data_IF_020278993864
#
_entry.id   IF_020278993864
#
_cell.length_a   1.000
_cell.length_b   1.000
_cell.length_c   1.000
_cell.angle_alpha   90.00
_cell.angle_beta   90.00
_cell.angle_gamma   90.00
#
_symmetry.space_group_name_H-M   'P 1'
#
loop_
_entity.id
_entity.type
_entity.pdbx_description
1 polymer ?
#
# COMPACT_ATOMS: atom_id res chain seq x y z
N UNK A 1 0.66 -5.97 -37.98
CA UNK A 1 0.96 -4.11 -37.65
C UNK A 1 2.12 -4.08 -36.95
N UNK A 2 2.91 -3.06 -36.53
CA UNK A 2 3.67 -2.61 -35.17
C UNK A 2 2.33 -1.24 -35.26
N UNK A 3 2.03 -1.08 -33.97
CA UNK A 3 1.34 0.52 -33.87
C UNK A 3 2.04 1.36 -32.72
N UNK A 4 2.43 2.38 -32.95
CA UNK A 4 2.53 3.34 -31.75
C UNK A 4 1.80 4.11 -31.10
N UNK A 5 1.88 4.23 -29.81
CA UNK A 5 0.78 5.26 -29.27
C UNK A 5 1.48 5.75 -28.67
N UNK A 6 1.56 7.12 -29.09
CA UNK A 6 2.31 8.83 -28.32
C UNK A 6 1.04 8.83 -27.44
N UNK A 7 1.44 9.17 -25.93
CA UNK A 7 0.59 9.55 -25.08
C UNK A 7 1.03 10.62 -24.71
N UNK A 8 2.38 11.48 -24.78
CA UNK A 8 2.78 12.67 -23.66
C UNK A 8 3.35 13.55 -24.88
N UNK A 9 2.87 14.66 -24.42
CA UNK A 9 3.84 16.06 -25.20
C UNK A 9 5.20 15.60 -24.50
N UNK A 10 6.68 15.51 -25.19
CA UNK A 10 7.26 15.61 -24.84
C UNK A 10 8.07 16.82 -25.22
N UNK A 11 8.79 17.42 -23.85
CA UNK A 11 9.76 18.74 -24.11
C UNK A 11 10.98 18.66 -24.69
N UNK A 12 11.58 17.23 -25.61
CA UNK A 12 12.74 17.01 -26.31
C UNK A 12 12.79 17.12 -27.48
N UNK A 13 13.70 16.92 -28.13
CA UNK A 13 13.62 16.62 -29.62
C UNK A 13 12.84 16.21 -30.25
N UNK A 14 12.13 16.41 -31.59
CA UNK A 14 10.81 15.54 -32.60
C UNK A 14 11.18 14.32 -32.51
N UNK A 15 10.19 13.70 -31.52
CA UNK A 15 10.46 11.96 -31.85
C UNK A 15 10.49 11.49 -33.49
N UNK A 16 11.72 11.00 -33.96
CA UNK A 16 12.28 10.50 -34.96
C UNK A 16 11.49 9.17 -35.24
N UNK A 17 10.35 9.18 -35.75
CA UNK A 17 9.90 7.50 -36.10
C UNK A 17 10.28 6.36 -37.01
N UNK A 18 10.83 5.64 -37.21
CA UNK A 18 10.90 4.64 -37.93
C UNK A 18 10.27 5.00 -39.09
N UNK A 19 10.83 5.05 -39.89
CA UNK A 19 9.91 5.09 -41.36
C UNK A 19 9.35 4.00 -42.14
N UNK A 20 9.08 2.97 -41.55
CA UNK A 20 8.53 1.75 -41.28
C UNK A 20 7.22 1.70 -40.47
N UNK A 21 7.08 2.79 -39.83
CA UNK A 21 5.46 3.21 -38.81
C UNK A 21 4.61 4.28 -39.35
N UNK A 22 3.18 3.73 -39.55
CA UNK A 22 1.82 4.52 -39.77
C UNK A 22 2.59 5.77 -39.60
N UNK A 23 1.89 7.13 -39.76
CA UNK A 23 1.65 8.63 -39.44
C UNK A 23 0.88 8.41 -37.74
N UNK A 24 1.56 8.74 -37.18
CA UNK A 24 0.67 8.98 -35.82
C UNK A 24 -0.92 9.23 -36.00
N UNK A 25 -1.97 8.89 -35.37
CA UNK A 25 -3.55 9.60 -35.43
C UNK A 25 -3.87 9.78 -33.96
N UNK A 26 -4.66 10.96 -33.54
CA UNK A 26 -4.77 11.18 -32.05
C UNK A 26 -6.24 10.23 -32.54
N UNK A 27 -6.69 9.72 -31.29
CA UNK A 27 -8.33 9.04 -30.89
C UNK A 27 -8.52 10.24 -29.72
N UNK A 28 -9.95 10.89 -30.52
CA UNK A 28 -10.20 12.13 -29.68
C UNK A 28 -11.15 11.13 -28.19
N UNK A 29 -10.93 11.96 -27.24
CA UNK A 29 -11.77 11.24 -25.67
C UNK A 29 -13.13 11.17 -26.03
N UNK A 30 -12.86 9.63 -25.35
CA UNK A 30 -14.16 8.64 -25.51
C UNK A 30 -14.56 7.81 -27.04
N UNK A 31 -13.50 8.66 -28.07
CA UNK A 31 -13.76 7.75 -29.10
C UNK A 31 -13.06 6.34 -29.35
N UNK A 32 -13.49 5.38 -30.11
CA UNK A 32 -13.02 4.14 -30.52
C UNK A 32 -12.06 4.04 -32.36
N UNK A 33 -11.02 3.89 -32.04
CA UNK A 33 -10.16 3.17 -33.31
C UNK A 33 -10.66 2.33 -33.45
N UNK A 34 -11.45 1.44 -34.52
CA UNK A 34 -10.95 0.09 -35.16
C UNK A 34 -9.48 0.12 -36.09
N UNK A 35 -8.98 -1.19 -36.18
CA UNK A 35 -8.01 -1.01 -36.88
C UNK A 35 -8.25 -2.60 -37.52
N UNK A 36 -7.27 -2.38 -38.69
CA UNK A 36 -7.45 -3.47 -40.17
C UNK A 36 -6.94 -4.45 -39.53
N UNK A 37 -5.77 -4.97 -37.83
CA UNK A 37 -5.41 -5.66 -37.37
C UNK A 37 -6.48 -6.50 -36.21
N UNK A 38 -7.70 -5.80 -36.23
CA UNK A 38 -8.83 -6.17 -35.45
C UNK A 38 -8.57 -6.25 -33.84
N UNK A 39 -7.67 -4.74 -34.03
CA UNK A 39 -7.65 -4.40 -32.52
C UNK A 39 -8.41 -3.20 -32.35
N UNK A 40 -8.68 -2.81 -31.08
CA UNK A 40 -9.77 -1.68 -31.08
C UNK A 40 -9.19 -0.83 -30.14
N UNK A 41 -8.46 0.74 -30.22
CA UNK A 41 -8.10 1.64 -29.56
C UNK A 41 -9.40 2.44 -28.83
N UNK A 42 -9.42 2.69 -27.93
CA UNK A 42 -10.14 4.25 -27.20
C UNK A 42 -9.36 4.79 -25.72
N UNK A 43 -9.99 6.13 -26.00
CA UNK A 43 -9.07 7.25 -25.51
C UNK A 43 -10.09 6.89 -24.34
N UNK A 44 -9.47 6.84 -22.86
CA UNK A 44 -9.48 7.16 -22.16
C UNK A 44 -9.59 8.23 -21.03
N UNK A 45 -10.84 8.90 -20.69
CA UNK A 45 -10.37 10.53 -19.80
C UNK A 45 -10.09 10.09 -18.63
N UNK A 46 -8.61 11.21 -18.07
CA UNK A 46 -8.03 11.02 -17.12
C UNK A 46 -8.40 12.14 -15.94
N UNK A 47 -8.08 11.80 -14.72
CA UNK A 47 -8.47 13.54 -13.44
C UNK A 47 -7.37 14.18 -13.67
N UNK A 48 -6.44 14.56 -14.50
CA UNK A 48 -4.94 15.19 -14.80
C UNK A 48 -4.71 15.56 -16.53
N UNK A 49 -4.13 16.42 -16.82
CA UNK A 49 -3.68 16.55 -18.61
C UNK A 49 -3.17 15.24 -18.65
N UNK A 50 -3.83 14.58 -19.96
CA UNK A 50 -3.33 13.60 -20.38
C UNK A 50 -4.74 12.89 -20.95
N UNK A 51 -3.83 11.60 -21.78
CA UNK A 51 -4.94 10.68 -22.33
C UNK A 51 -4.73 9.08 -22.35
N UNK A 52 -5.19 8.65 -21.39
CA UNK A 52 -5.05 7.37 -21.13
C UNK A 52 -5.33 6.22 -22.74
N UNK A 53 -5.34 5.19 -22.74
CA UNK A 53 -5.70 4.30 -23.58
C UNK A 53 -5.55 2.87 -23.22
N UNK A 54 -7.07 2.57 -23.77
CA UNK A 54 -7.56 0.96 -23.86
C UNK A 54 -7.14 0.31 -24.71
N UNK A 55 -6.78 -0.94 -24.85
CA UNK A 55 -6.67 -1.46 -26.46
C UNK A 55 -7.30 -2.68 -26.07
N UNK A 56 -8.13 -3.34 -26.95
CA UNK A 56 -8.68 -4.23 -27.06
C UNK A 56 -8.73 -5.10 -28.45
N UNK A 57 -7.79 -5.97 -28.19
CA UNK A 57 -7.01 -7.09 -28.80
C UNK A 57 -8.59 -8.14 -29.91
N UNK A 58 -8.09 -8.56 -30.85
CA UNK A 58 -9.01 -9.88 -31.72
C UNK A 58 -9.81 -10.77 -30.76
N UNK A 59 -8.75 -11.18 -29.95
CA UNK A 59 -8.91 -12.49 -29.20
C UNK A 59 -9.93 -12.06 -27.89
N UNK A 60 -9.66 -10.86 -27.66
CA UNK A 60 -10.76 -10.36 -26.38
C UNK A 60 -9.94 -9.96 -25.49
N UNK A 61 -8.59 -9.61 -25.19
CA UNK A 61 -7.95 -9.45 -24.38
C UNK A 61 -7.64 -7.89 -24.16
N UNK A 62 -7.08 -7.47 -23.30
CA UNK A 62 -7.48 -5.81 -22.84
C UNK A 62 -6.21 -5.38 -22.04
N UNK A 63 -5.73 -4.37 -22.76
CA UNK A 63 -4.89 -3.34 -21.57
C UNK A 63 -5.10 -2.01 -21.80
N UNK A 64 -4.77 -2.11 -20.66
CA UNK A 64 -5.28 -0.30 -20.23
C UNK A 64 -3.47 0.14 -20.06
N UNK A 65 -3.61 1.41 -20.80
CA UNK A 65 -2.31 2.73 -20.51
C UNK A 65 -2.70 3.64 -20.33
N UNK A 66 -1.82 4.03 -18.86
CA UNK A 66 -2.10 5.40 -18.04
C UNK A 66 -0.83 6.36 -18.65
N UNK A 67 -0.85 7.70 -18.33
CA UNK A 67 0.21 8.30 -18.57
C UNK A 67 0.87 8.45 -16.93
N UNK A 68 1.60 9.11 -17.21
CA UNK A 68 2.54 9.51 -15.05
C UNK A 68 1.57 10.49 -14.80
N UNK A 69 1.37 10.81 -14.02
CA UNK A 69 0.53 11.39 -13.18
C UNK A 69 -1.40 10.96 -13.16
N UNK A 70 -1.70 10.15 -14.02
CA UNK A 70 -3.08 10.18 -14.80
C UNK A 70 -3.33 8.77 -13.78
N UNK A 71 -4.68 9.33 -13.50
CA UNK A 71 -5.57 8.09 -13.02
C UNK A 71 -6.96 8.68 -13.83
N UNK A 72 -7.78 7.31 -14.21
CA UNK A 72 -9.36 7.05 -14.79
C UNK A 72 -10.26 8.17 -14.04
N UNK A 73 -10.68 9.42 -14.61
CA UNK A 73 -11.46 10.19 -14.23
C UNK A 73 -13.25 9.77 -14.05
N UNK A 74 -13.27 7.90 -14.37
CA UNK A 74 -14.57 7.42 -14.32
C UNK A 74 -14.05 6.48 -15.36
N UNK A 75 -15.24 5.17 -14.60
CA UNK A 75 -14.71 4.02 -15.08
C UNK A 75 -16.34 3.69 -16.02
N UNK A 76 -16.72 4.11 -17.13
CA UNK A 76 -17.81 3.05 -17.14
C UNK A 76 -17.26 1.85 -17.73
N UNK A 77 -17.56 0.85 -16.71
CA UNK A 77 -17.38 -0.15 -16.84
C UNK A 77 -18.18 -1.49 -18.31
N UNK A 78 -17.28 -1.18 -19.09
CA UNK A 78 -17.40 -2.16 -19.82
C UNK A 78 -16.43 -3.16 -20.36
N UNK A 79 -16.31 -4.32 -20.21
CA UNK A 79 -15.85 -5.60 -20.33
C UNK A 79 -15.24 -6.05 -19.05
N UNK A 80 -15.26 -6.11 -17.90
CA UNK A 80 -14.32 -6.56 -16.85
C UNK A 80 -12.87 -6.76 -16.21
N UNK A 81 -12.75 -6.84 -15.78
CA UNK A 81 -10.76 -6.81 -15.42
C UNK A 81 -10.10 -7.02 -16.78
N UNK A 82 -8.96 -5.56 -16.83
CA UNK A 82 -7.82 -6.18 -17.82
C UNK A 82 -7.10 -6.97 -17.56
N UNK A 83 -6.15 -7.68 -18.68
CA UNK A 83 -5.00 -8.76 -18.85
C UNK A 83 -3.84 -8.29 -18.56
N UNK A 84 -3.85 -6.88 -18.65
CA UNK A 84 -2.66 -6.16 -18.21
C UNK A 84 -2.92 -4.26 -18.37
N UNK A 85 -2.22 -3.94 -16.99
CA UNK A 85 -1.88 -2.51 -16.73
C UNK A 85 -0.87 -2.10 -16.50
N UNK A 86 -0.62 -1.14 -17.71
CA UNK A 86 1.07 -0.15 -17.36
C UNK A 86 0.25 1.25 -16.39
N UNK A 87 0.75 1.48 -15.42
CA UNK A 87 0.63 2.57 -14.97
C UNK A 87 1.37 2.88 -13.90
N UNK A 88 1.77 4.73 -13.46
CA UNK A 88 2.47 5.08 -12.68
C UNK A 88 2.37 4.50 -11.44
N UNK A 89 2.81 2.91 -10.38
CA UNK A 89 2.68 2.76 -9.58
C UNK A 89 2.87 3.31 -8.42
N UNK A 90 4.22 4.36 -8.90
CA UNK A 90 5.08 4.83 -7.33
C UNK A 90 4.39 5.83 -7.35
N UNK A 91 4.18 7.37 -8.25
CA UNK A 91 4.10 8.55 -8.58
C UNK A 91 2.71 8.79 -8.37
N UNK A 92 1.55 7.78 -9.02
CA UNK A 92 0.15 7.92 -8.53
C UNK A 92 -0.58 6.38 -8.13
N UNK A 93 -0.35 6.01 -6.98
CA UNK A 93 -0.59 4.65 -6.42
C UNK A 93 -2.01 4.79 -6.25
N UNK A 94 -2.60 6.08 -5.80
CA UNK A 94 -4.26 6.58 -5.79
C UNK A 94 -5.03 5.60 -7.41
N UNK A 95 -4.20 5.73 -7.98
CA UNK A 95 -4.92 5.50 -9.66
C UNK A 95 -4.96 4.37 -9.95
N UNK A 96 -4.49 3.20 -9.37
CA UNK A 96 -4.05 1.67 -9.56
C UNK A 96 -5.20 1.24 -8.16
N UNK A 97 -5.32 2.21 -6.93
CA UNK A 97 -6.32 1.71 -6.19
C UNK A 97 -7.95 2.03 -6.65
N UNK A 98 -8.06 2.93 -7.29
CA UNK A 98 -9.19 3.31 -8.00
C UNK A 98 -9.98 2.05 -9.31
N UNK A 99 -8.41 1.76 -9.97
CA UNK A 99 -8.91 0.75 -10.60
C UNK A 99 -9.45 -0.32 -10.22
N UNK A 100 -8.48 -1.10 -8.42
CA UNK A 100 -8.94 -1.83 -8.15
C UNK A 100 -10.55 -1.59 -7.43
N UNK A 101 -10.74 -0.76 -6.71
CA UNK A 101 -11.78 -0.38 -6.59
C UNK A 101 -13.12 -0.94 -7.90
N UNK A 102 -12.80 -0.81 -8.35
CA UNK A 102 -14.15 -0.45 -9.79
C UNK A 102 -13.97 -1.75 -10.63
N UNK A 103 -13.16 -3.05 -9.81
CA UNK A 103 -12.78 -4.21 -10.26
C UNK A 103 -11.99 -4.44 -12.08
N UNK A 104 -11.52 -3.54 -12.48
CA UNK A 104 -10.70 -3.00 -13.62
C UNK A 104 -9.11 -3.72 -13.29
N UNK A 105 -8.78 -4.04 -12.15
CA UNK A 105 -7.22 -4.73 -11.93
C UNK A 105 -8.10 -5.83 -10.81
N UNK A 106 -7.77 -6.71 -10.79
CA UNK A 106 -7.78 -8.18 -10.13
C UNK A 106 -6.58 -9.04 -9.51
N UNK A 107 -6.79 -10.00 -9.11
CA UNK A 107 -5.51 -11.43 -8.99
C UNK A 107 -4.82 -11.42 -10.54
N UNK A 108 -5.95 -11.78 -11.07
CA UNK A 108 -5.56 -11.60 -12.78
C UNK A 108 -5.33 -10.97 -13.49
N UNK A 109 -4.40 -9.61 -13.23
CA UNK A 109 -4.01 -8.32 -13.78
C UNK A 109 -2.40 -8.75 -13.38
N UNK A 110 -2.05 -8.57 -14.84
CA UNK A 110 -0.53 -7.97 -14.84
C UNK A 110 -0.77 -6.54 -14.51
N UNK A 111 0.34 -6.58 -13.63
CA UNK A 111 0.26 -4.61 -13.35
C UNK A 111 2.22 -4.15 -13.41
N UNK A 112 1.64 -3.54 -14.60
CA UNK A 112 3.40 -3.67 -14.94
C UNK A 112 3.41 -1.93 -15.33
N UNK A 113 4.17 -1.14 -13.67
CA UNK A 113 4.65 -0.04 -13.30
C UNK A 113 5.54 0.44 -14.50
N UNK A 114 5.21 1.78 -15.19
CA UNK A 114 5.76 1.92 -16.27
C UNK A 114 5.73 4.01 -15.53
N UNK A 115 7.05 4.44 -16.14
CA UNK A 115 6.99 5.80 -15.77
C UNK A 115 7.98 6.03 -14.72
N UNK A 116 9.15 5.19 -14.49
CA UNK A 116 10.06 5.07 -13.04
C UNK A 116 11.31 5.92 -14.05
N UNK A 117 11.69 6.76 -13.52
CA UNK A 117 12.66 8.29 -13.40
C UNK A 117 13.64 7.88 -12.70
N UNK A 118 14.31 8.71 -12.08
CA UNK A 118 15.78 9.05 -11.27
C UNK A 118 15.32 9.62 -10.15
N UNK A 119 14.26 10.13 -9.87
CA UNK A 119 13.51 10.24 -8.65
C UNK A 119 13.03 9.12 -7.44
N UNK A 120 13.03 7.86 -8.70
CA UNK A 120 12.40 6.76 -7.87
C UNK A 120 13.06 6.34 -7.32
N UNK A 121 13.46 5.58 -5.69
CA UNK A 121 14.28 4.92 -5.57
C UNK A 121 15.28 3.36 -6.24
N UNK A 122 16.11 3.57 -5.17
CA UNK A 122 16.90 2.26 -5.73
C UNK A 122 16.20 0.59 -6.02
N UNK A 123 16.44 0.26 -6.78
CA UNK A 123 16.31 -1.09 -7.23
C UNK A 123 15.68 -1.83 -6.46
N UNK A 124 16.43 -2.16 -5.50
CA UNK A 124 15.89 -3.08 -4.14
C UNK A 124 14.46 -2.78 -3.66
N UNK A 125 14.74 -1.13 -3.69
CA UNK A 125 13.69 -0.44 -2.68
C UNK A 125 12.25 -0.39 -3.69
N UNK A 126 12.72 0.01 -4.55
CA UNK A 126 11.43 0.10 -6.01
C UNK A 126 10.74 -1.30 -6.09
N UNK A 127 11.43 -2.52 -6.12
CA UNK A 127 11.34 -3.83 -6.38
C UNK A 127 10.28 -4.23 -5.22
N UNK A 128 10.39 -4.06 -4.12
CA UNK A 128 10.05 -3.75 -2.66
C UNK A 128 8.27 -3.42 -2.61
N UNK A 129 8.68 -1.75 -3.17
CA UNK A 129 7.29 -1.52 -3.30
C UNK A 129 6.24 -1.96 -4.56
N UNK A 130 6.66 -2.54 -5.53
CA UNK A 130 6.20 -2.72 -6.65
C UNK A 130 6.09 -4.01 -6.15
N UNK A 131 6.29 -5.24 -5.28
CA UNK A 131 5.87 -6.99 -4.72
C UNK A 131 4.76 -6.11 -3.86
N UNK A 132 5.43 -5.29 -2.93
CA UNK A 132 3.70 -5.05 -2.12
C UNK A 132 2.57 -4.28 -3.25
N UNK A 133 2.48 -3.86 -3.93
CA UNK A 133 1.66 -3.85 -4.82
C UNK A 133 1.27 -4.40 -5.76
N UNK A 134 1.68 -5.53 -6.04
CA UNK A 134 1.22 -6.38 -7.23
C UNK A 134 1.96 -6.22 -8.26
N UNK A 135 2.56 -5.21 -8.55
CA UNK A 135 3.32 -4.92 -9.64
C UNK A 135 4.53 -5.42 -9.87
N UNK A 136 4.89 -5.41 -10.97
CA UNK A 136 6.57 -5.66 -11.62
C UNK A 136 7.01 -4.29 -12.79
N UNK A 137 7.98 -4.69 -13.05
CA UNK A 137 9.05 -3.36 -13.84
C UNK A 137 9.70 -4.35 -14.44
N UNK A 138 9.72 -3.61 -16.09
CA UNK A 138 10.54 -4.18 -17.27
C UNK A 138 11.27 -3.26 -17.49
N UNK A 139 12.48 -3.85 -17.63
CA UNK A 139 13.36 -2.96 -18.47
C UNK A 139 12.89 -2.03 -19.91
N UNK A 140 13.07 -1.25 -20.46
CA UNK A 140 12.89 -0.14 -21.48
C UNK A 140 13.04 -0.65 -22.57
N UNK A 141 12.20 -1.11 -23.83
CA UNK A 141 12.30 -1.97 -25.13
C UNK A 141 11.61 -3.09 -25.22
N UNK A 142 11.52 -3.48 -24.05
CA UNK A 142 10.81 -4.94 -23.43
C UNK A 142 9.87 -5.31 -24.36
N UNK A 143 9.83 -6.26 -25.14
CA UNK A 143 7.74 -6.48 -25.38
C UNK A 143 7.52 -7.17 -24.86
N UNK A 144 6.23 -6.87 -24.49
CA UNK A 144 5.18 -7.51 -23.72
C UNK A 144 4.01 -8.56 -24.49
N UNK A 145 3.59 -9.64 -23.63
CA UNK A 145 2.11 -10.54 -24.53
C UNK A 145 1.18 -10.09 -23.62
N UNK A 146 0.27 -9.91 -24.08
CA UNK A 146 -1.24 -9.66 -23.07
C UNK A 146 -1.61 -10.75 -23.26
N UNK A 147 -2.38 -11.24 -21.81
CA UNK A 147 -2.89 -12.46 -21.70
C UNK A 147 -1.46 -13.45 -20.92
N UNK A 148 -0.47 -12.92 -21.40
CA UNK A 148 0.11 -14.17 -20.51
C UNK A 148 0.38 -13.59 -19.23
N UNK A 149 0.51 -14.26 -17.94
CA UNK A 149 0.40 -14.46 -16.68
C UNK A 149 1.71 -14.64 -16.34
N UNK A 150 2.83 -13.81 -16.01
CA UNK A 150 3.97 -14.31 -15.79
C UNK A 150 3.51 -14.92 -14.09
N UNK A 151 4.46 -15.56 -13.18
CA UNK A 151 4.30 -15.69 -11.88
C UNK A 151 4.24 -14.60 -11.32
N UNK A 152 3.09 -13.41 -10.65
CA UNK A 152 3.34 -12.47 -9.23
C UNK A 152 3.19 -13.15 -8.19
N UNK A 153 4.35 -12.60 -7.85
CA UNK A 153 4.11 -12.89 -6.15
C UNK A 153 3.15 -12.39 -5.59
N UNK A 154 2.14 -13.24 -4.47
CA UNK A 154 1.02 -12.72 -4.06
C UNK A 154 1.38 -11.47 -3.22
N UNK A 155 0.71 -10.38 -2.97
CA UNK A 155 1.33 -9.23 -1.98
C UNK A 155 1.03 -10.07 -0.73
N UNK A 156 2.29 -10.03 0.25
CA UNK A 156 1.90 -10.30 1.62
C UNK A 156 0.66 -9.62 2.64
N UNK A 157 0.00 -10.46 2.98
CA UNK A 157 -0.99 -10.37 4.29
C UNK A 157 -0.88 -9.42 5.00
N UNK A 158 -0.07 -10.00 5.89
CA UNK A 158 0.07 -9.29 7.13
C UNK A 158 2.01 -8.77 6.85
N UNK A 159 1.81 -7.42 7.19
CA UNK A 159 3.29 -6.81 7.40
C UNK A 159 3.34 -6.35 8.71
N UNK A 160 4.27 -6.34 9.77
CA UNK A 160 4.63 -5.65 10.69
C UNK A 160 5.54 -4.79 10.28
N UNK A 161 5.71 -3.70 10.89
CA UNK A 161 6.65 -2.15 10.28
C UNK A 161 7.13 -1.92 11.78
N UNK A 162 8.77 -1.87 12.30
CA UNK A 162 9.03 -1.33 13.29
C UNK A 162 10.10 -0.32 12.60
N UNK A 163 10.01 0.30 13.85
CA UNK A 163 11.09 1.45 14.28
C UNK A 163 10.88 2.58 15.19
N UNK A 164 11.86 3.31 15.29
CA UNK A 164 12.07 4.39 16.15
C UNK A 164 10.83 5.26 16.36
N UNK A 165 10.68 6.42 17.07
CA UNK A 165 10.38 7.40 17.29
C UNK A 165 11.04 8.56 15.71
N UNK A 166 9.83 9.21 14.89
CA UNK A 166 10.26 9.76 13.83
C UNK A 166 10.79 9.37 12.86
N UNK A 167 10.71 7.80 12.71
CA UNK A 167 11.66 7.19 11.76
C UNK A 167 11.26 6.71 10.65
N UNK A 168 9.54 7.10 9.96
CA UNK A 168 9.33 7.15 8.79
C UNK A 168 8.67 5.67 8.38
N UNK A 169 8.68 5.12 9.56
CA UNK A 169 7.76 3.76 9.77
C UNK A 169 6.09 3.73 9.11
N UNK A 170 5.12 4.81 9.87
CA UNK A 170 4.08 4.94 9.67
C UNK A 170 3.88 5.60 7.57
N UNK A 171 4.69 6.09 7.46
CA UNK A 171 4.86 6.54 5.66
C UNK A 171 4.92 5.79 5.30
N UNK A 172 6.22 4.79 5.30
CA UNK A 172 5.75 3.49 5.15
C UNK A 172 4.46 2.47 5.08
N UNK A 173 4.02 2.42 6.36
CA UNK A 173 2.38 1.39 6.38
C UNK A 173 1.71 2.16 5.86
N UNK A 174 1.54 3.88 5.52
CA UNK A 174 0.64 4.15 4.47
C UNK A 174 1.44 3.40 2.52
N UNK A 175 2.23 4.00 2.36
CA UNK A 175 2.99 3.56 0.86
C UNK A 175 2.61 2.01 0.71
N UNK A 176 2.49 1.02 1.58
CA UNK A 176 2.07 -0.30 1.46
C UNK A 176 0.97 -0.71 0.95
N UNK A 177 -0.28 0.31 1.31
CA UNK A 177 -1.39 0.18 1.13
C UNK A 177 -2.15 1.33 0.46
N UNK A 178 -0.93 2.46 -0.33
CA UNK A 178 -1.41 3.31 -0.88
C UNK A 178 -2.19 2.49 -2.57
N UNK A 179 -1.81 1.68 -2.95
CA UNK A 179 -2.37 0.73 -3.89
C UNK A 179 -4.07 0.05 -3.89
N UNK A 180 -3.95 0.12 -2.54
CA UNK A 180 -5.28 -0.61 -1.98
C UNK A 180 -6.71 0.04 -1.96
N UNK A 181 -7.91 -0.42 -1.96
CA UNK A 181 -8.66 0.78 -2.20
C UNK A 181 -9.65 0.39 -0.74
N UNK A 182 -10.25 1.15 -0.14
CA UNK A 182 -10.96 0.88 0.97
C UNK A 182 -10.49 0.97 2.65
N UNK A 183 -9.06 1.46 2.56
CA UNK A 183 -8.36 1.20 3.19
C UNK A 183 -8.77 1.64 4.64
N UNK A 184 -8.82 0.82 5.90
CA UNK A 184 -9.18 1.06 6.90
C UNK A 184 -8.10 1.75 7.70
N UNK A 185 -7.64 2.77 8.54
CA UNK A 185 -7.04 3.29 9.55
C UNK A 185 -6.94 2.89 10.56
N UNK A 186 -6.49 2.49 11.53
CA UNK A 186 -7.14 2.98 12.85
C UNK A 186 -5.90 3.44 13.90
N UNK A 187 -6.53 4.51 14.19
CA UNK A 187 -5.35 5.44 15.38
C UNK A 187 -5.44 4.73 16.59
N UNK A 188 -4.41 4.19 17.41
CA UNK A 188 -4.61 3.78 18.82
C UNK A 188 -4.37 4.60 19.86
N UNK A 189 -3.86 5.80 19.19
CA UNK A 189 -3.04 6.89 20.48
C UNK A 189 -4.71 7.54 20.75
N UNK A 190 -5.44 7.24 20.91
CA UNK A 190 -6.95 8.14 21.53
C UNK A 190 -6.88 9.71 20.80
N UNK A 191 -7.57 10.35 21.88
CA UNK A 191 -7.64 12.03 21.97
C UNK A 191 -6.47 12.38 23.25
N UNK A 192 -5.21 12.62 23.06
CA UNK A 192 -4.56 13.54 23.82
C UNK A 192 -5.11 15.04 24.10
N UNK A 193 -6.44 15.03 24.72
CA UNK A 193 -7.59 16.12 24.68
C UNK A 193 -6.06 17.70 25.75
N UNK A 194 -5.97 18.77 24.53
CA UNK A 194 -5.53 19.70 25.25
C UNK A 194 -3.91 19.77 24.84
N UNK A 195 -3.45 19.02 24.03
CA UNK A 195 -2.32 19.41 23.39
C UNK A 195 -1.90 19.96 21.88
N UNK A 196 -1.69 20.98 21.84
CA UNK A 196 -2.03 21.59 20.40
C UNK A 196 -1.03 20.88 19.39
N UNK A 197 0.40 20.46 19.52
CA UNK A 197 1.02 19.46 19.14
C UNK A 197 0.40 18.44 18.56
N UNK A 198 0.22 17.40 19.89
CA UNK A 198 -0.74 16.53 19.44
C UNK A 198 -2.01 16.57 18.02
N UNK A 199 -2.54 17.83 18.19
CA UNK A 199 -3.65 17.75 17.48
C UNK A 199 -3.21 18.52 15.86
N UNK A 200 -1.76 19.31 15.72
CA UNK A 200 -1.27 19.58 14.24
C UNK A 200 -0.57 18.41 13.89
N UNK A 201 -0.19 17.11 14.66
CA UNK A 201 0.58 16.23 14.38
C UNK A 201 -0.43 15.53 13.49
N UNK A 202 -1.63 14.71 14.21
CA UNK A 202 -3.34 14.24 14.11
C UNK A 202 -3.03 14.76 12.78
N UNK A 203 -3.36 16.00 12.45
CA UNK A 203 -3.84 17.04 11.20
C UNK A 203 -3.25 16.48 10.27
N UNK A 204 -2.13 16.66 10.29
CA UNK A 204 -0.78 16.52 9.21
C UNK A 204 -0.90 15.04 8.72
N UNK A 205 -1.03 14.52 9.57
CA UNK A 205 -0.87 12.47 9.38
C UNK A 205 -2.71 12.75 8.74
N UNK A 206 -3.67 12.88 8.61
CA UNK A 206 -4.81 12.90 8.11
C UNK A 206 -4.75 13.88 6.75
N UNK A 207 -4.04 14.85 6.72
CA UNK A 207 -3.92 15.09 5.10
C UNK A 207 -2.87 14.12 4.26
N UNK A 208 -2.11 13.83 4.87
CA UNK A 208 -1.56 12.79 3.89
C UNK A 208 -2.57 11.68 3.16
N UNK A 209 -2.95 11.06 4.09
CA UNK A 209 -3.93 9.94 3.25
C UNK A 209 -4.85 10.08 2.57
N UNK A 210 -4.98 9.10 1.79
CA UNK A 210 -5.92 9.67 0.27
C UNK A 210 -7.32 9.20 0.92
N UNK A 211 -7.99 10.38 0.21
CA UNK A 211 -9.39 10.92 0.48
C UNK A 211 -10.36 9.22 0.73
N UNK A 212 -9.75 8.05 -0.14
CA UNK A 212 -11.13 7.26 -0.12
C UNK A 212 -10.51 6.58 1.35
N UNK A 213 -9.94 6.62 1.91
CA UNK A 213 -9.42 6.11 3.62
C UNK A 213 -10.40 6.44 4.35
N UNK A 214 -10.62 5.07 5.06
CA UNK A 214 -11.49 5.75 6.70
C UNK A 214 -10.28 5.19 7.78
N UNK A 215 -10.41 6.04 8.63
CA UNK A 215 -9.97 6.39 10.01
C UNK A 215 -10.78 6.56 10.95
N UNK A 216 -10.58 5.36 11.96
CA UNK A 216 -11.11 4.54 12.97
C UNK A 216 -10.14 4.95 14.58
N UNK A 217 -10.71 5.81 15.47
CA UNK A 217 -10.25 6.01 16.54
C UNK A 217 -10.15 4.81 17.68
N UNK A 218 -9.31 3.59 17.69
CA UNK A 218 -10.12 2.12 18.68
C UNK A 218 -9.03 1.82 19.46
N UNK A 219 -9.01 1.11 20.58
CA UNK A 219 -7.96 0.07 20.68
C UNK A 219 -8.70 -1.09 20.79
N UNK A 220 -9.81 -1.39 20.55
CA UNK A 220 -10.32 -2.98 20.67
C UNK A 220 -10.54 -2.91 18.50
N UNK A 221 -9.36 -3.88 18.67
CA UNK A 221 -8.25 -4.06 17.55
C UNK A 221 -8.73 -5.46 17.07
N UNK A 222 -9.45 -6.09 18.15
CA UNK A 222 -9.40 -7.59 17.81
C UNK A 222 -11.05 -8.09 16.74
N UNK A 223 -11.99 -7.15 16.93
CA UNK A 223 -13.13 -7.16 15.87
C UNK A 223 -12.91 -6.76 14.66
N UNK A 224 -11.89 -5.98 14.56
CA UNK A 224 -11.71 -5.27 13.12
C UNK A 224 -10.62 -6.09 12.67
N UNK A 225 -9.96 -7.23 13.41
CA UNK A 225 -8.91 -8.43 12.29
C UNK A 225 -9.63 -9.13 11.89
N UNK A 226 -10.96 -9.65 12.75
CA UNK A 226 -12.08 -10.89 12.43
C UNK A 226 -12.99 -10.65 11.59
N UNK A 227 -13.36 -9.43 11.37
CA UNK A 227 -14.26 -8.44 10.10
C UNK A 227 -14.06 -9.08 8.80
N UNK A 228 -14.39 -10.53 8.25
CA UNK A 228 -14.03 -11.09 7.31
C UNK A 228 -14.42 -10.37 6.11
N UNK A 229 -15.55 -9.01 5.71
CA UNK A 229 -15.70 -8.30 5.30
C UNK A 229 -14.54 -6.99 4.97
N UNK A 230 -14.45 -7.03 5.96
CA UNK A 230 -13.62 -5.50 5.76
C UNK A 230 -12.53 -5.81 4.95
N UNK A 231 -11.91 -4.47 4.16
CA UNK A 231 -10.95 -4.19 3.40
C UNK A 231 -9.83 -4.10 4.21
N UNK A 232 -8.11 -3.38 3.31
CA UNK A 232 -7.12 -3.65 3.88
C UNK A 232 -7.10 -2.56 5.28
N UNK A 233 -6.31 -3.15 6.31
CA UNK A 233 -5.98 -2.54 7.76
C UNK A 233 -4.64 -1.74 7.83
N UNK A 234 -4.88 -0.79 8.69
CA UNK A 234 -3.40 -0.43 8.83
C UNK A 234 -3.37 0.11 10.35
N UNK A 235 -3.22 -0.66 11.69
CA UNK A 235 -3.09 -0.13 12.70
C UNK A 235 -1.67 0.74 13.41
N UNK A 236 -1.99 1.52 13.61
CA UNK A 236 -0.77 2.52 14.20
C UNK A 236 -1.44 3.51 15.51
N UNK A 237 -0.58 2.85 16.37
CA UNK A 237 0.67 2.29 16.23
C UNK A 237 -0.10 1.14 17.62
N UNK A 238 0.92 -0.30 17.67
CA UNK A 238 0.95 -1.50 18.92
C UNK A 238 1.01 -0.69 19.77
N UNK A 239 2.35 0.16 20.15
CA UNK A 239 2.88 0.88 21.18
C UNK A 239 2.30 1.36 22.17
N UNK A 240 1.30 2.18 21.01
CA UNK A 240 0.20 3.38 22.13
C UNK A 240 -1.44 1.99 22.52
N UNK A 241 -1.64 1.16 21.83
CA UNK A 241 -2.56 0.29 21.91
C UNK A 241 -2.19 -0.51 23.48
N UNK A 242 -0.76 -1.28 22.97
CA UNK A 242 -0.21 -1.75 24.33
C UNK A 242 -0.23 -1.11 25.86
N UNK A 243 0.10 0.30 25.79
CA UNK A 243 -0.07 1.38 26.59
C UNK A 243 -1.27 0.97 27.16
N UNK A 244 -2.59 1.14 26.79
CA UNK A 244 -3.92 1.21 26.55
C UNK A 244 -4.58 -0.09 27.42
N UNK A 245 -3.76 -1.29 26.66
CA UNK A 245 -4.11 -2.59 27.23
C UNK A 245 -3.04 -3.02 28.82
N UNK A 246 -2.05 -2.32 29.09
CA UNK A 246 -1.09 -2.00 30.36
C UNK A 246 -2.16 -1.45 31.14
N UNK A 247 -2.77 -0.02 31.09
CA UNK A 247 -3.98 0.72 31.61
C UNK A 247 -5.02 -0.02 32.06
N UNK A 248 -6.00 -1.05 30.97
CA UNK A 248 -6.91 -1.26 31.53
C UNK A 248 -6.51 -3.05 32.22
N UNK A 249 -5.42 -3.23 32.97
CA UNK A 249 -5.46 -4.49 33.72
C UNK A 249 -4.11 -3.81 35.13
N UNK A 250 -4.13 -2.35 35.26
CA UNK A 250 -3.43 -2.02 35.93
C UNK A 250 -1.95 -2.60 36.27
N UNK A 251 -1.32 -2.91 34.77
CA UNK A 251 -0.08 -2.99 34.95
C UNK A 251 1.01 -2.55 35.19
N UNK A 252 1.31 -1.17 35.61
CA UNK A 252 1.99 0.37 35.91
C UNK A 252 2.16 -0.29 37.05
N UNK A 253 1.45 -0.68 37.96
CA UNK A 253 1.51 -0.76 39.40
C UNK A 253 2.30 -1.94 39.76
N UNK A 254 2.83 -2.33 40.38
CA UNK A 254 3.96 -3.39 41.28
C UNK A 254 2.72 -4.22 41.66
N UNK A 255 2.32 -4.40 42.37
CA UNK A 255 1.77 -5.29 43.55
C UNK A 255 0.27 -5.96 42.39
N UNK A 256 -0.24 -4.74 41.59
CA UNK A 256 -1.22 -5.47 40.35
C UNK A 256 -0.83 -6.35 39.26
N UNK A 257 0.42 -5.89 39.29
CA UNK A 257 1.11 -6.85 38.25
C UNK A 257 1.46 -8.43 38.77
N UNK A 258 1.83 -8.27 39.54
CA UNK A 258 1.94 -9.69 40.35
C UNK A 258 0.77 -10.25 40.81
N UNK A 259 -0.24 -9.57 41.50
CA UNK A 259 -1.73 -10.33 41.90
C UNK A 259 -2.69 -10.73 40.51
N UNK A 260 -1.99 -10.05 38.80
CA UNK A 260 -2.75 -11.32 38.00
C UNK A 260 -2.73 -10.30 36.65
N UNK A 261 -2.35 -8.71 36.85
CA UNK A 261 -1.82 -8.16 36.16
C UNK A 261 -1.19 -8.82 34.62
N UNK A 262 0.19 -9.11 35.28
CA UNK A 262 0.74 -10.19 33.93
C UNK A 262 0.40 -11.09 33.18
N UNK A 263 -0.79 -11.82 34.01
CA UNK A 263 -1.52 -12.80 32.98
C UNK A 263 -2.62 -11.96 32.34
N UNK A 264 -3.16 -11.44 32.47
CA UNK A 264 -4.39 -10.47 31.77
C UNK A 264 -3.76 -9.83 30.65
N UNK A 265 -2.50 -8.94 30.99
CA UNK A 265 -1.98 -8.03 29.64
C UNK A 265 -0.76 -9.62 29.00
N UNK A 266 -0.73 -10.57 29.44
CA UNK A 266 -0.24 -11.66 28.27
C UNK A 266 -1.28 -12.41 27.74
N UNK A 267 -2.75 -12.61 28.36
CA UNK A 267 -3.75 -12.78 27.48
C UNK A 267 -4.52 -12.26 26.62
N UNK A 268 -4.46 -10.84 26.21
CA UNK A 268 -4.75 -9.78 25.68
C UNK A 268 -3.85 -9.81 24.34
N UNK A 269 -2.52 -9.99 25.13
CA UNK A 269 -1.76 -9.89 23.57
C UNK A 269 -1.10 -11.37 22.65
N UNK A 270 -2.05 -12.57 23.07
CA UNK A 270 -2.49 -13.61 23.14
C UNK A 270 -3.82 -13.68 21.89
N UNK A 271 -4.36 -12.97 22.31
CA UNK A 271 -5.97 -12.67 21.10
C UNK A 271 -5.31 -11.83 20.37
N UNK A 272 -4.64 -10.96 20.78
CA UNK A 272 -3.99 -10.18 19.98
C UNK A 272 -3.50 -10.59 18.88
N UNK A 273 -2.45 -11.50 19.18
CA UNK A 273 -1.51 -12.45 18.21
C UNK A 273 -2.67 -13.62 17.12
N UNK A 274 -3.04 -14.26 18.17
CA UNK A 274 -4.56 -15.39 17.37
C UNK A 274 -4.86 -14.57 16.19
N UNK A 275 -5.85 -13.62 16.36
CA UNK A 275 -6.58 -12.18 15.79
C UNK A 275 -5.87 -12.00 14.36
N UNK A 276 -4.32 -11.37 14.22
CA UNK A 276 -3.69 -11.47 13.54
C UNK A 276 -2.93 -12.58 12.60
N UNK A 277 -2.99 -13.70 13.20
CA UNK A 277 -2.80 -15.00 12.44
C UNK A 277 -4.17 -15.25 11.64
N UNK A 278 -5.58 -15.62 12.23
CA UNK A 278 -6.49 -15.96 11.19
C UNK A 278 -6.98 -14.85 10.26
N UNK A 279 -6.71 -13.68 10.71
CA UNK A 279 -7.66 -12.60 10.01
C UNK A 279 -7.36 -12.77 8.16
N UNK A 280 -8.16 -12.50 7.67
CA UNK A 280 -7.70 -12.78 5.85
C UNK A 280 -7.69 -10.91 4.99
N UNK A 281 -7.74 -10.63 6.03
CA UNK A 281 -7.62 -8.68 5.23
C UNK A 281 -5.80 -8.85 4.71
N UNK A 282 -5.77 -7.68 4.04
CA UNK A 282 -4.52 -7.38 4.38
C UNK A 282 -4.05 -6.23 5.45
N UNK A 283 -3.20 -6.50 6.38
CA UNK A 283 -2.97 -5.90 7.20
C UNK A 283 -1.82 -4.96 7.39
N UNK A 284 -1.26 -4.16 8.30
CA UNK A 284 -0.18 -3.16 8.20
C UNK A 284 -0.43 -2.83 9.66
N UNK A 285 0.61 -3.75 10.08
CA UNK A 285 0.57 -3.19 11.75
C UNK A 285 2.05 -2.39 12.01
N UNK A 286 2.06 -1.43 12.37
CA UNK A 286 3.05 -0.46 13.03
C UNK A 286 3.41 -0.20 14.18
N UNK A 287 4.74 -0.95 14.92
CA UNK A 287 5.09 -1.11 16.27
C UNK A 287 6.30 -0.45 16.68
N UNK A 288 6.63 0.41 17.66
CA UNK A 288 8.34 1.23 17.42
C UNK A 288 8.75 -0.12 18.53
N UNK A 289 9.64 0.43 18.35
CA UNK A 289 11.20 -0.58 18.90
C UNK A 289 11.61 0.22 19.54
N UNK A 290 11.97 0.07 20.83
CA UNK A 290 12.38 0.72 21.87
C UNK A 290 12.92 0.19 22.48
N UNK A 291 14.24 -1.22 22.40
CA UNK A 291 14.25 -2.05 23.13
C UNK A 291 16.25 -1.57 22.87
N UNK A 292 16.51 -0.82 22.01
CA UNK A 292 17.63 -0.51 21.26
C UNK A 292 18.35 1.00 22.04
N UNK A 293 17.73 1.56 23.24
CA UNK A 293 18.36 2.48 24.15
C UNK A 293 18.89 1.82 25.02
N UNK A 294 19.13 3.60 26.27
CA UNK A 294 19.78 3.34 27.52
C UNK A 294 18.11 2.56 28.38
N UNK A 295 18.34 1.06 29.38
CA UNK A 295 18.14 0.60 30.14
C UNK A 295 16.99 2.08 30.95
N UNK A 296 15.47 2.33 31.05
CA UNK A 296 14.78 2.86 31.88
C UNK A 296 15.29 2.74 33.26
N UNK A 297 15.56 4.42 33.45
CA UNK A 297 15.38 4.42 34.96
C UNK A 297 14.34 3.68 36.03
N UNK A 298 12.82 3.59 36.11
CA UNK A 298 11.96 3.45 36.35
C UNK A 298 11.56 1.86 36.28
N UNK A 299 11.25 1.16 37.11
CA UNK A 299 10.42 -0.13 36.85
C UNK A 299 9.40 -0.32 35.89
N UNK A 300 8.48 0.64 36.09
CA UNK A 300 7.58 0.71 34.80
C UNK A 300 7.73 0.90 33.60
N UNK A 301 8.89 1.88 33.02
CA UNK A 301 9.25 1.94 31.96
C UNK A 301 10.61 0.76 31.47
N UNK A 302 11.00 -0.27 32.16
CA UNK A 302 11.60 -1.52 31.76
C UNK A 302 10.63 -2.16 31.92
N UNK A 303 9.30 -2.67 32.56
CA UNK A 303 8.21 -3.32 32.14
C UNK A 303 7.73 -3.19 30.73
N UNK A 304 7.63 -1.77 30.65
CA UNK A 304 6.92 -1.46 29.45
C UNK A 304 7.61 -2.03 28.03
N UNK A 305 9.00 -1.53 27.89
CA UNK A 305 9.69 -1.87 27.19
C UNK A 305 9.98 -3.65 26.59
N UNK A 306 10.28 -4.20 28.37
CA UNK A 306 10.09 -6.02 28.16
C UNK A 306 9.32 -6.44 26.82
N UNK A 307 7.83 -5.97 27.96
CA UNK A 307 6.72 -6.63 27.45
C UNK A 307 6.45 -6.13 25.97
N UNK A 308 6.27 -5.22 25.37
CA UNK A 308 6.50 -4.41 24.01
C UNK A 308 7.30 -5.26 23.07
N UNK A 309 8.54 -5.28 24.16
CA UNK A 309 9.15 -6.45 22.83
C UNK A 309 8.87 -7.70 22.81
N UNK A 310 8.41 -8.23 23.96
CA UNK A 310 8.08 -9.65 23.66
C UNK A 310 6.70 -9.48 22.93
N UNK A 311 5.87 -8.21 23.06
CA UNK A 311 4.50 -8.41 22.11
C UNK A 311 4.81 -8.00 20.65
N UNK A 312 6.20 -7.38 20.16
CA UNK A 312 6.79 -7.43 19.14
C UNK A 312 7.14 -8.87 18.38
N UNK A 313 7.84 -9.63 19.38
CA UNK A 313 8.12 -10.49 18.66
C UNK A 313 7.42 -11.55 18.64
N UNK A 314 6.04 -11.46 19.53
CA UNK A 314 4.72 -12.81 18.95
C UNK A 314 3.99 -12.22 17.67
N UNK A 315 3.90 -10.93 17.56
CA UNK A 315 3.69 -10.12 16.24
C UNK A 315 4.14 -10.55 15.09
N UNK A 316 5.30 -10.31 15.41
CA UNK A 316 6.12 -10.86 14.36
C UNK A 316 6.37 -12.13 13.75
N UNK A 317 6.49 -13.32 14.40
CA UNK A 317 6.42 -14.61 13.95
C UNK A 317 4.99 -14.64 13.46
N UNK A 318 3.71 -13.84 13.17
CA UNK A 318 2.29 -14.08 12.63
C UNK A 318 2.43 -13.35 11.31
N UNK A 319 3.49 -13.02 11.33
CA UNK A 319 3.83 -11.69 9.77
C UNK A 319 4.35 -12.60 8.83
N UNK A 320 4.10 -12.26 7.35
CA UNK A 320 4.71 -12.96 6.79
C UNK A 320 6.10 -11.87 6.37
N UNK A 321 5.89 -10.83 6.22
CA UNK A 321 6.99 -9.83 6.06
C UNK A 321 6.69 -9.07 7.15
N UNK A 322 8.64 -8.44 7.76
CA UNK A 322 8.88 -7.86 8.87
C UNK A 322 10.00 -6.57 8.57
N UNK A 323 9.68 -5.47 8.57
CA UNK A 323 10.08 -4.06 7.98
C UNK A 323 10.75 -3.18 9.72
N UNK A 324 11.79 -2.52 9.36
CA UNK A 324 12.46 -2.02 9.92
C UNK A 324 12.80 -0.50 9.37
N UNK A 325 12.09 0.46 9.93
CA UNK A 325 12.24 1.53 9.65
C UNK A 325 13.42 2.64 10.33
N UNK A 326 14.28 2.84 10.10
CA UNK A 326 15.58 3.83 10.55
C UNK A 326 15.81 4.81 9.24
N UNK A 327 15.62 6.13 9.93
CA UNK A 327 15.83 7.78 8.92
C UNK A 327 15.45 7.88 7.90
N UNK A 328 13.76 7.26 7.95
CA UNK A 328 12.97 7.11 6.71
C UNK A 328 13.22 5.76 5.59
N UNK A 329 14.66 5.16 5.76
CA UNK A 329 14.80 4.04 4.98
C UNK A 329 14.20 2.48 5.84
N UNK A 330 14.22 2.10 4.80
CA UNK A 330 13.40 0.44 5.00
C UNK A 330 14.53 -0.52 4.80
N UNK A 331 13.96 -1.36 6.17
CA UNK A 331 15.01 -2.48 6.05
C UNK A 331 14.41 -4.11 6.10
N UNK A 332 13.95 -4.79 4.95
CA UNK A 332 13.35 -6.13 5.42
C UNK A 332 14.33 -6.73 6.75
N UNK A 333 13.62 -7.43 7.38
CA UNK A 333 14.33 -8.06 8.66
C UNK A 333 14.00 -10.06 7.96
N UNK A 334 12.29 -9.70 7.33
CA UNK A 334 11.80 -11.00 6.86
C UNK A 334 10.70 -10.71 5.57
N UNK A 335 11.39 -11.42 4.51
CA UNK A 335 10.45 -10.84 3.13
C UNK A 335 9.73 -12.01 3.02
#
# INVERSE_FOLDING_TARGET
VRQVLLSHPHDGPPLEFPVSLPVPVRVPDGQVLDLISGHRVRAVALDAPGTGYEVAGPDGERLLYLPPEGAVAGLEQSGGPYETVLVDVVGRPDGLARLRAAGAVGPGTDVVAVHLDHDVAPAEELRRRLAAAGARTVPDGTTLTVGRYPDVPEPPRRTLVLGGARSGKSLEAERLLATYPDVRYVATGGRRDGDPDWAARVAAHRARRPGSWRTTETCDLVPLLTDVEGGPLLIDCLALWFTDAMDAVEAWDDDQWERGGARALAKRAAEFAAAVRETRRTVVLVSNEVGSGVHPATPAGRRFRDELGRLNATVAAECETVLLAVAGVVTPLRA
#
